data_IF_515844112042
#
_entry.id   IF_515844112042
#
_cell.length_a   1.000
_cell.length_b   1.000
_cell.length_c   1.000
_cell.angle_alpha   90.00
_cell.angle_beta   90.00
_cell.angle_gamma   90.00
#
_symmetry.space_group_name_H-M   'P 1'
#
loop_
_entity.id
_entity.type
_entity.pdbx_description
1 polymer ?
#
# COMPACT_ATOMS: atom_id res chain seq x y z
N UNK A 1 9.60 23.72 -6.85
CA UNK A 1 9.14 23.85 -5.15
C UNK A 1 10.03 22.54 -4.89
N UNK A 2 10.58 22.84 -3.16
CA UNK A 2 11.37 21.76 -2.90
C UNK A 2 10.73 20.88 -1.77
N UNK A 3 9.34 21.51 -1.89
CA UNK A 3 8.90 20.96 -0.36
C UNK A 3 7.60 20.52 -0.87
N UNK A 4 7.06 19.57 -0.58
CA UNK A 4 5.61 18.96 -1.34
C UNK A 4 4.87 18.61 0.40
N UNK A 5 3.68 19.09 0.33
CA UNK A 5 2.68 18.46 1.63
C UNK A 5 2.25 17.44 1.26
N UNK A 6 1.55 16.55 1.55
CA UNK A 6 1.16 14.59 1.45
C UNK A 6 0.13 14.60 2.38
N UNK A 7 -0.67 13.80 2.48
CA UNK A 7 -1.57 13.03 3.41
C UNK A 7 -1.72 11.32 2.74
N UNK A 8 -1.02 10.79 3.96
CA UNK A 8 -1.75 9.08 3.62
C UNK A 8 -3.15 8.79 4.58
N UNK A 9 -3.76 8.67 3.51
CA UNK A 9 -5.29 8.13 4.23
C UNK A 9 -5.27 6.60 4.51
N UNK A 10 -5.34 5.95 5.84
CA UNK A 10 -5.42 4.51 6.03
C UNK A 10 -6.56 4.11 7.04
N UNK A 11 -7.18 3.00 6.50
CA UNK A 11 -8.34 2.11 7.47
C UNK A 11 -8.18 2.98 8.75
N UNK A 12 -7.35 2.95 9.36
CA UNK A 12 -7.43 3.82 10.87
C UNK A 12 -6.01 4.90 11.20
N UNK A 13 -5.63 4.86 10.30
CA UNK A 13 -4.98 6.37 11.03
C UNK A 13 -4.66 7.06 9.40
N UNK A 14 -4.63 8.54 9.74
CA UNK A 14 -3.90 9.61 8.24
C UNK A 14 -2.81 9.83 9.31
N UNK A 15 -1.54 10.06 8.13
CA UNK A 15 -0.79 10.71 8.16
C UNK A 15 -0.10 11.52 7.48
N UNK A 16 -0.03 12.85 7.82
CA UNK A 16 0.36 13.96 6.77
C UNK A 16 2.06 14.73 7.35
N UNK A 17 2.57 14.84 6.53
CA UNK A 17 3.97 15.34 6.12
C UNK A 17 4.29 16.54 5.81
N UNK A 18 5.53 17.40 5.26
CA UNK A 18 5.56 17.66 4.09
C UNK A 18 6.93 17.22 3.75
N UNK A 19 7.54 17.05 2.40
CA UNK A 19 8.25 16.35 1.66
C UNK A 19 9.28 17.12 1.70
N UNK A 20 10.56 17.10 1.83
CA UNK A 20 11.97 17.52 0.78
C UNK A 20 12.11 17.12 -0.24
N UNK A 21 11.79 17.20 -1.52
CA UNK A 21 12.31 16.31 -2.36
C UNK A 21 13.54 16.85 -3.45
N UNK A 22 14.41 17.93 -2.65
CA UNK A 22 15.58 18.55 -3.26
C UNK A 22 16.47 17.38 -3.17
N UNK A 23 16.66 16.39 -2.09
CA UNK A 23 17.79 15.37 -1.89
C UNK A 23 17.28 14.32 -2.47
N UNK A 24 18.44 13.71 -3.05
CA UNK A 24 18.32 12.55 -3.91
C UNK A 24 17.27 11.29 -2.75
N UNK A 25 17.31 11.46 -1.36
CA UNK A 25 16.52 10.48 -0.17
C UNK A 25 15.41 10.82 -0.35
N UNK A 26 15.03 11.90 -0.77
CA UNK A 26 13.73 12.63 -0.25
C UNK A 26 13.14 12.59 1.63
N UNK A 27 13.28 13.42 2.16
CA UNK A 27 13.11 13.67 3.62
C UNK A 27 11.59 14.07 3.99
N UNK A 28 10.65 13.18 5.07
CA UNK A 28 9.55 14.44 5.68
C UNK A 28 10.93 15.14 6.60
N UNK A 29 9.70 16.64 6.57
CA UNK A 29 10.65 17.55 7.29
C UNK A 29 9.48 17.76 8.36
N UNK A 30 8.41 17.28 8.30
CA UNK A 30 7.31 17.82 9.63
C UNK A 30 6.15 16.18 9.46
N UNK A 31 6.18 15.77 10.17
CA UNK A 31 5.42 14.14 10.21
C UNK A 31 4.22 14.61 11.63
N UNK A 32 2.78 13.98 11.02
CA UNK A 32 1.71 14.00 12.01
C UNK A 32 1.22 12.99 11.89
N UNK A 33 0.65 12.41 12.52
CA UNK A 33 -0.16 10.77 12.43
C UNK A 33 -1.17 10.82 13.32
N UNK A 34 -2.55 10.83 13.33
CA UNK A 34 -3.30 10.44 13.93
C UNK A 34 -4.52 9.32 13.81
N UNK A 35 -5.07 8.89 14.51
CA UNK A 35 -6.01 7.93 14.64
C UNK A 35 -7.48 8.37 13.24
N UNK A 36 -7.76 7.45 12.71
CA UNK A 36 -9.29 8.17 11.97
C UNK A 36 -10.19 7.59 11.98
N UNK A 37 -11.53 8.48 12.41
CA UNK A 37 -12.92 7.52 11.94
C UNK A 37 -13.32 7.14 10.70
N UNK A 38 -12.91 5.97 10.49
CA UNK A 38 -13.04 5.76 8.77
C UNK A 38 -14.49 5.04 8.80
N UNK A 39 -15.22 5.24 10.13
CA UNK A 39 -16.77 5.02 9.69
C UNK A 39 -17.67 5.98 10.12
N UNK A 40 -16.93 7.37 10.48
CA UNK A 40 -17.83 8.39 10.81
C UNK A 40 -18.63 9.02 8.96
N UNK A 41 -19.49 9.82 9.62
CA UNK A 41 -20.22 10.74 8.43
C UNK A 41 -18.97 11.51 7.72
N UNK A 42 -19.02 11.43 6.23
CA UNK A 42 -18.17 12.17 5.42
C UNK A 42 -17.57 13.41 5.71
N UNK A 43 -18.56 14.56 6.53
CA UNK A 43 -18.04 16.03 6.71
C UNK A 43 -17.34 15.71 7.77
N UNK A 44 -17.40 14.68 8.62
CA UNK A 44 -16.23 14.67 10.03
C UNK A 44 -15.09 13.84 10.09
N UNK A 45 -15.24 13.02 8.87
CA UNK A 45 -14.30 12.57 8.60
C UNK A 45 -12.75 12.67 7.69
N UNK A 46 -14.05 14.00 6.45
CA UNK A 46 -12.60 14.69 5.88
C UNK A 46 -12.19 16.22 6.68
N UNK A 47 -13.23 16.67 7.43
CA UNK A 47 -12.73 17.06 9.35
C UNK A 47 -11.32 16.86 9.68
N UNK A 48 -11.84 15.80 9.97
CA UNK A 48 -10.41 15.21 10.81
C UNK A 48 -9.02 14.96 10.15
N UNK A 49 -9.24 14.58 8.86
CA UNK A 49 -8.11 14.47 8.02
C UNK A 49 -7.29 16.01 7.34
N UNK A 50 -8.42 17.12 7.09
CA UNK A 50 -7.83 18.12 6.71
C UNK A 50 -7.12 18.64 8.48
N UNK A 51 -7.45 18.34 9.63
CA UNK A 51 -7.18 18.57 10.92
C UNK A 51 -5.80 18.21 10.89
N UNK A 52 -5.49 17.16 10.80
CA UNK A 52 -4.11 16.53 10.58
C UNK A 52 -3.32 17.84 9.77
N UNK A 53 -3.75 17.75 8.36
CA UNK A 53 -3.08 18.45 7.35
C UNK A 53 -2.29 19.57 7.84
N UNK A 54 -3.47 20.45 8.54
CA UNK A 54 -3.27 21.65 9.16
C UNK A 54 -2.12 21.96 10.37
N UNK A 55 -1.49 20.46 10.63
CA UNK A 55 -0.08 20.66 11.68
C UNK A 55 1.09 20.91 10.95
N UNK A 56 1.22 20.15 10.04
CA UNK A 56 2.18 19.83 9.25
C UNK A 56 2.81 21.83 8.78
N UNK A 57 2.38 22.40 8.69
CA UNK A 57 2.85 23.90 8.36
C UNK A 57 3.01 23.71 6.59
N UNK A 58 2.15 23.41 6.07
CA UNK A 58 2.47 23.21 4.48
C UNK A 58 2.86 24.69 3.77
N UNK A 59 3.00 24.83 3.04
CA UNK A 59 3.10 26.28 1.84
C UNK A 59 1.60 26.66 1.87
N UNK A 60 1.52 27.60 1.54
CA UNK A 60 -0.06 28.30 0.94
C UNK A 60 1.07 28.15 -1.04
N UNK A 61 -1.11 27.74 -1.37
CA UNK A 61 -0.76 27.72 -2.67
C UNK A 61 -0.40 26.32 -2.97
N UNK A 62 0.25 25.64 -2.05
CA UNK A 62 0.81 24.47 -2.20
C UNK A 62 -0.14 23.09 -3.26
N UNK A 63 0.51 22.34 -3.88
CA UNK A 63 -0.14 21.32 -4.40
C UNK A 63 0.09 19.66 -3.74
N UNK A 64 -1.25 18.96 -3.08
CA UNK A 64 -0.77 18.47 -2.10
C UNK A 64 -0.69 17.15 -2.97
N UNK A 65 -0.38 16.22 -2.58
CA UNK A 65 -0.02 14.95 -2.92
C UNK A 65 -0.91 13.91 -1.96
N UNK A 66 -2.17 12.92 -2.11
CA UNK A 66 -2.91 12.30 -1.21
C UNK A 66 -2.50 10.65 -1.93
N UNK A 67 -1.75 9.90 -0.90
CA UNK A 67 -1.96 8.51 -1.17
C UNK A 67 -3.59 7.76 -0.33
N UNK A 68 -4.54 7.24 -1.19
CA UNK A 68 -5.28 6.40 -0.57
C UNK A 68 -5.86 5.73 -0.73
N UNK A 69 -6.11 4.49 0.09
CA UNK A 69 -6.91 2.81 -0.79
C UNK A 69 -7.63 3.29 -1.69
N UNK A 70 -7.71 2.21 -2.71
CA UNK A 70 -9.02 2.20 -3.13
C UNK A 70 -10.58 1.24 -2.14
N UNK A 71 -11.22 1.31 -3.06
CA UNK A 71 -11.73 1.61 -4.87
C UNK A 71 -11.58 3.24 -4.71
N UNK A 72 -11.29 4.13 -5.47
CA UNK A 72 -11.26 5.37 -5.47
C UNK A 72 -11.07 6.05 -6.95
N UNK A 73 -11.54 6.82 -7.39
CA UNK A 73 -11.04 6.91 -8.66
C UNK A 73 -10.06 8.59 -8.92
N UNK A 74 -8.88 8.01 -9.07
CA UNK A 74 -7.51 8.77 -8.73
C UNK A 74 -7.26 9.50 -9.32
N UNK A 75 -8.54 10.31 -10.59
CA UNK A 75 -8.02 11.17 -11.48
C UNK A 75 -9.05 12.38 -11.30
N UNK A 76 -10.06 11.87 -11.06
CA UNK A 76 -11.35 12.71 -10.26
C UNK A 76 -11.25 13.01 -9.04
N UNK A 77 -10.65 12.05 -8.12
CA UNK A 77 -10.51 12.46 -6.87
C UNK A 77 -12.12 12.00 -5.87
N UNK A 78 -13.02 11.40 -6.75
CA UNK A 78 -14.47 10.68 -6.46
C UNK A 78 -13.82 9.49 -5.52
N UNK A 79 -14.45 9.27 -4.41
CA UNK A 79 -14.48 8.00 -3.32
C UNK A 79 -15.57 6.86 -4.07
N UNK A 80 -15.17 6.14 -4.30
CA UNK A 80 -15.84 4.28 -4.93
C UNK A 80 -16.15 3.54 -3.60
N UNK A 81 -15.84 4.12 -2.73
CA UNK A 81 -15.98 3.06 -1.42
C UNK A 81 -17.29 2.31 -1.47
N UNK A 82 -17.87 1.18 -1.42
CA UNK A 82 -19.15 0.53 -1.13
C UNK A 82 -18.58 -1.15 -0.93
N UNK A 83 -19.07 -1.76 0.15
CA UNK A 83 -19.37 -3.25 0.63
C UNK A 83 -17.85 -3.50 1.22
N UNK A 84 -17.01 -2.38 1.40
CA UNK A 84 -15.51 -2.71 1.84
C UNK A 84 -14.97 -2.29 3.09
N UNK A 85 -16.46 -2.05 4.55
CA UNK A 85 -16.26 -1.38 5.41
C UNK A 85 -15.57 -0.65 6.23
N UNK A 86 -14.73 0.06 5.18
CA UNK A 86 -14.82 1.49 5.68
C UNK A 86 -14.63 3.06 4.15
N UNK A 87 -14.64 4.01 4.95
CA UNK A 87 -14.53 4.99 4.15
C UNK A 87 -16.22 5.14 3.40
N UNK A 88 -17.13 4.24 3.72
CA UNK A 88 -18.42 3.89 2.82
C UNK A 88 -19.06 5.00 2.90
N UNK A 89 -18.46 6.08 3.63
CA UNK A 89 -19.92 7.33 3.73
C UNK A 89 -18.97 8.53 2.61
N UNK A 90 -17.76 8.20 2.30
CA UNK A 90 -17.16 9.09 0.92
C UNK A 90 -17.50 8.48 -0.31
N UNK A 91 -18.16 7.32 -0.13
CA UNK A 91 -19.10 7.05 -1.62
C UNK A 91 -19.82 8.02 -2.60
N UNK A 92 -19.31 8.24 -3.63
CA UNK A 92 -20.47 9.41 -4.67
C UNK A 92 -19.06 11.15 -4.15
N UNK A 93 -18.61 10.76 -3.03
CA UNK A 93 -18.05 12.35 -2.63
C UNK A 93 -16.92 12.41 -3.40
N UNK A 94 -16.76 13.63 -3.97
CA UNK A 94 -15.44 14.77 -4.18
C UNK A 94 -14.75 14.85 -3.09
N UNK A 95 -13.88 14.15 -2.82
CA UNK A 95 -12.72 14.23 -1.63
C UNK A 95 -11.30 15.29 -2.69
N UNK A 96 -11.82 15.21 -3.29
CA UNK A 96 -10.79 16.82 -4.10
C UNK A 96 -11.15 17.65 -3.55
N UNK A 97 -12.57 18.41 -4.15
CA UNK A 97 -12.88 19.35 -3.65
C UNK A 97 -13.23 19.35 -2.35
N UNK A 98 -13.72 18.51 -1.61
CA UNK A 98 -13.79 18.61 -0.16
C UNK A 98 -12.01 19.04 0.52
N UNK A 99 -11.65 17.89 0.33
CA UNK A 99 -9.87 18.70 1.08
C UNK A 99 -9.45 19.95 0.54
N UNK A 100 -9.98 20.36 -0.53
CA UNK A 100 -9.09 22.11 -1.15
C UNK A 100 -9.47 22.63 0.06
N UNK A 101 -11.53 22.51 0.24
CA UNK A 101 -12.10 23.81 0.88
C UNK A 101 -11.67 23.67 2.10
N UNK A 102 -11.00 22.46 2.61
CA UNK A 102 -10.56 22.54 3.78
C UNK A 102 -9.62 22.47 4.49
N UNK A 103 -8.10 22.08 3.90
CA UNK A 103 -7.08 22.07 3.73
C UNK A 103 -6.44 23.45 3.94
N UNK A 104 -5.42 24.39 4.79
CA UNK A 104 -4.61 25.47 5.02
C UNK A 104 -4.35 25.84 3.92
N UNK A 105 -3.62 27.11 3.69
CA UNK A 105 -3.00 27.66 2.91
C UNK A 105 -3.49 27.96 1.42
N UNK A 106 -5.05 27.96 1.00
CA UNK A 106 -5.94 28.15 -0.12
C UNK A 106 -5.10 26.98 -1.24
N UNK A 107 -4.91 25.25 -1.18
CA UNK A 107 -4.18 24.58 -1.72
C UNK A 107 -4.25 24.84 -3.05
N UNK A 108 -3.96 24.66 -4.27
CA UNK A 108 -3.73 25.00 -5.51
C UNK A 108 -4.12 24.07 -6.97
N UNK A 109 -4.08 22.44 -5.86
CA UNK A 109 -4.55 21.60 -6.43
C UNK A 109 -4.13 20.28 -5.17
N UNK A 110 -5.15 18.98 -5.90
CA UNK A 110 -4.17 17.99 -4.97
C UNK A 110 -4.65 16.77 -5.79
N UNK A 111 -3.48 16.09 -5.97
CA UNK A 111 -3.33 14.90 -7.00
C UNK A 111 -3.42 13.87 -6.05
N UNK A 112 -4.09 12.37 -5.92
CA UNK A 112 -3.86 11.28 -5.63
C UNK A 112 -3.36 10.31 -6.31
N UNK A 113 -2.86 9.26 -5.33
CA UNK A 113 -2.09 7.55 -5.66
C UNK A 113 -2.86 6.79 -4.59
N UNK A 114 -3.16 5.66 -5.42
CA UNK A 114 -3.07 4.48 -4.43
C UNK A 114 -1.94 4.17 -3.65
N UNK A 115 -2.37 4.27 -2.38
CA UNK A 115 -1.50 3.10 -1.23
C UNK A 115 -0.29 2.95 -1.43
N UNK A 116 -0.61 1.71 -2.18
CA UNK A 116 0.51 0.54 -2.76
C UNK A 116 1.28 1.33 -3.76
N UNK A 117 0.75 2.01 -4.86
CA UNK A 117 1.32 2.99 -5.62
C UNK A 117 2.36 3.95 -4.78
N UNK A 118 1.87 4.52 -3.81
CA UNK A 118 2.53 5.44 -3.33
C UNK A 118 3.64 4.77 -2.52
N UNK A 119 3.53 3.83 -2.02
CA UNK A 119 4.51 2.93 -1.35
C UNK A 119 5.71 2.61 -2.46
N UNK A 120 5.14 2.03 -3.31
CA UNK A 120 6.03 1.71 -4.13
C UNK A 120 7.15 2.90 -4.98
N UNK A 121 6.20 3.74 -5.30
CA UNK A 121 7.09 4.83 -5.44
C UNK A 121 7.78 5.53 -4.38
N UNK A 122 7.88 5.11 -3.65
CA UNK A 122 8.62 5.89 -2.49
C UNK A 122 9.91 5.02 -2.14
N UNK A 123 9.76 3.33 -2.01
CA UNK A 123 10.95 2.28 -2.11
C UNK A 123 11.54 2.64 -3.54
N UNK A 124 11.31 3.26 -4.57
CA UNK A 124 11.63 3.61 -5.67
C UNK A 124 12.24 4.47 -5.90
N UNK A 125 12.16 5.45 -4.69
CA UNK A 125 13.05 6.94 -4.74
C UNK A 125 13.93 7.02 -3.68
N UNK A 126 13.87 6.46 -2.44
CA UNK A 126 14.16 6.49 -1.70
C UNK A 126 14.83 5.12 -0.61
N UNK A 127 14.15 4.14 -1.00
CA UNK A 127 14.32 3.07 -0.44
C UNK A 127 14.93 1.92 -1.41
N UNK A 128 14.56 0.76 -1.20
CA UNK A 128 14.84 -0.49 -1.83
C UNK A 128 14.71 -1.03 -2.88
N UNK A 129 14.19 -0.25 -3.78
CA UNK A 129 13.73 -0.54 -5.03
C UNK A 129 14.90 0.35 -6.09
N UNK A 130 15.65 1.72 -5.07
CA UNK A 130 16.69 2.08 -5.90
C UNK A 130 17.38 2.00 -7.03
N UNK A 131 17.10 2.40 -8.35
CA UNK A 131 18.15 2.20 -9.16
C UNK A 131 17.72 0.83 -9.88
N UNK A 132 16.79 0.29 -9.41
CA UNK A 132 16.03 -0.71 -10.53
C UNK A 132 15.27 -0.26 -11.28
N UNK A 133 14.72 -1.17 -12.69
CA UNK A 133 14.29 -1.04 -13.65
C UNK A 133 12.64 -1.44 -13.52
N UNK A 134 12.45 -2.66 -12.99
CA UNK A 134 11.04 -3.18 -12.91
C UNK A 134 10.92 -3.56 -11.74
N UNK A 135 10.20 -3.34 -10.65
CA UNK A 135 9.93 -3.51 -9.29
C UNK A 135 8.58 -4.33 -9.14
N UNK A 136 7.97 -5.60 -8.47
CA UNK A 136 7.06 -5.54 -7.74
C UNK A 136 7.24 -5.49 -6.26
N UNK A 137 6.13 -4.23 -6.18
CA UNK A 137 5.77 -3.88 -4.70
C UNK A 137 4.66 -4.79 -4.27
N UNK A 138 4.69 -5.54 -2.99
CA UNK A 138 3.77 -6.25 -1.93
C UNK A 138 3.34 -5.22 -1.15
N UNK A 139 2.62 -5.33 -0.57
CA UNK A 139 2.57 -4.69 1.07
C UNK A 139 1.40 -5.68 1.76
N UNK A 140 1.37 -6.32 2.52
CA UNK A 140 1.03 -7.60 3.24
C UNK A 140 0.27 -6.93 4.69
N UNK A 141 -0.40 -6.94 5.24
CA UNK A 141 -1.62 -5.97 6.33
C UNK A 141 -2.65 -6.34 6.69
N UNK A 142 -3.53 -5.52 6.80
CA UNK A 142 -5.39 -5.91 7.12
C UNK A 142 -5.48 -6.85 5.26
N UNK A 143 -4.78 -5.98 4.69
CA UNK A 143 -5.25 -6.69 2.93
C UNK A 143 -4.07 -7.22 2.30
N UNK A 144 -4.02 -7.30 0.92
CA UNK A 144 -2.35 -7.58 0.50
C UNK A 144 -2.73 -6.11 -0.64
N UNK A 145 -1.92 -5.52 -0.61
CA UNK A 145 -1.77 -4.17 -1.83
C UNK A 145 -0.20 -4.91 -2.84
N UNK A 146 -0.48 -4.45 -3.79
CA UNK A 146 0.32 -4.36 -4.69
C UNK A 146 0.65 -3.13 -6.04
N UNK A 147 2.05 -3.22 -6.22
CA UNK A 147 2.07 -2.28 -7.44
C UNK A 147 3.12 -2.59 -8.02
N UNK A 148 3.33 -2.84 -9.51
CA UNK A 148 4.03 -3.22 -10.59
C UNK A 148 4.59 -2.01 -11.19
N UNK A 149 6.43 -1.39 -11.26
CA UNK A 149 6.88 -0.28 -11.49
C UNK A 149 7.57 -0.62 -12.49
N UNK A 150 7.45 -0.43 -13.70
CA UNK A 150 8.53 -0.20 -14.72
C UNK A 150 9.24 0.89 -14.66
N UNK A 151 10.30 1.60 -14.77
CA UNK A 151 11.15 3.01 -15.08
C UNK A 151 10.52 3.76 -14.03
N UNK A 152 10.24 3.61 -12.52
CA UNK A 152 9.35 4.14 -11.69
C UNK A 152 8.03 5.07 -11.84
N UNK A 153 7.44 4.41 -13.11
CA UNK A 153 5.84 4.56 -13.36
C UNK A 153 5.45 3.04 -12.90
N UNK A 154 4.26 3.57 -12.53
CA UNK A 154 2.98 1.93 -12.16
C UNK A 154 2.46 1.80 -13.40
N UNK A 155 2.44 0.41 -13.65
CA UNK A 155 1.69 -0.42 -14.89
C UNK A 155 0.57 -0.86 -14.20
N UNK A 156 -0.82 -0.55 -14.69
CA UNK A 156 -1.99 -0.69 -14.50
C UNK A 156 -2.44 -1.75 -15.49
N UNK A 157 -2.25 -1.72 -16.87
CA UNK A 157 -2.44 -2.40 -17.53
C UNK A 157 -1.66 -2.99 -18.33
N UNK A 158 -2.44 -4.07 -19.58
CA UNK A 158 -1.53 -4.62 -20.06
C UNK A 158 -1.32 -6.32 -19.57
N UNK A 159 -0.63 -6.97 -20.82
CA UNK A 159 -0.47 -8.54 -20.16
C UNK A 159 0.49 -9.11 -18.96
N UNK A 160 1.05 -8.14 -19.17
CA UNK A 160 2.40 -8.11 -18.18
C UNK A 160 1.55 -8.65 -16.42
N UNK A 161 0.77 -7.46 -16.17
CA UNK A 161 0.39 -6.99 -14.48
C UNK A 161 -1.24 -7.60 -14.69
N UNK A 162 -1.41 -7.90 -13.73
CA UNK A 162 -3.00 -8.26 -13.45
C UNK A 162 -4.12 -6.57 -13.47
N UNK A 163 -5.54 -7.15 -13.74
CA UNK A 163 -5.69 -5.86 -13.85
C UNK A 163 -5.54 -4.86 -12.84
N UNK A 164 -5.84 -3.67 -13.43
CA UNK A 164 -4.80 -2.36 -12.46
C UNK A 164 -3.71 -2.31 -11.77
N UNK A 165 -3.11 -4.07 -11.66
CA UNK A 165 -1.71 -4.07 -11.03
C UNK A 165 -1.81 -4.47 -9.65
N UNK A 166 -3.55 -5.08 -9.35
CA UNK A 166 -3.78 -5.50 -7.70
C UNK A 166 -4.11 -6.76 -7.86
N UNK A 167 -3.09 -7.41 -7.25
CA UNK A 167 -2.82 -8.21 -6.60
C UNK A 167 -3.76 -9.62 -6.21
N UNK A 168 -4.49 -8.61 -5.04
CA UNK A 168 -5.49 -8.58 -4.59
C UNK A 168 -7.12 -8.86 -4.86
N UNK A 169 -6.93 -8.97 -6.33
CA UNK A 169 -8.06 -9.60 -7.19
C UNK A 169 -7.51 -10.41 -7.73
N UNK A 170 -6.43 -11.20 -7.44
CA UNK A 170 -6.09 -12.16 -7.70
C UNK A 170 -7.03 -13.83 -7.16
N UNK A 171 -7.02 -15.02 -8.01
CA UNK A 171 -7.92 -15.66 -7.14
C UNK A 171 -6.67 -17.15 -7.35
N UNK A 172 -6.81 -17.64 -6.06
CA UNK A 172 -5.66 -19.11 -6.01
C UNK A 172 -6.64 -20.34 -5.32
N UNK A 173 -6.35 -21.46 -5.84
CA UNK A 173 -7.17 -22.87 -6.05
C UNK A 173 -8.78 -22.41 -5.75
N UNK A 174 -9.32 -21.50 -6.68
CA UNK A 174 -11.10 -20.91 -6.58
C UNK A 174 -11.40 -20.24 -5.67
N UNK A 175 -10.35 -19.36 -4.67
CA UNK A 175 -10.47 -18.61 -3.78
C UNK A 175 -10.10 -16.81 -4.01
N UNK A 176 -10.67 -15.57 -3.64
CA UNK A 176 -10.08 -15.04 -3.90
C UNK A 176 -8.54 -14.54 -3.04
N UNK A 177 -7.63 -14.29 -3.14
CA UNK A 177 -6.54 -13.79 -2.60
C UNK A 177 -6.48 -13.35 -1.15
N UNK A 178 -7.33 -12.46 -0.76
CA UNK A 178 -7.12 -11.64 0.41
C UNK A 178 -8.19 -12.90 0.89
N UNK A 179 -8.74 -13.29 0.71
CA UNK A 179 -9.81 -14.96 1.37
C UNK A 179 -8.47 -15.89 1.93
N UNK A 180 -7.73 -15.64 1.80
CA UNK A 180 -6.15 -16.78 1.98
C UNK A 180 -5.19 -16.25 2.51
N UNK A 181 -4.44 -14.49 2.37
CA UNK A 181 -3.70 -14.19 2.89
C UNK A 181 -3.94 -12.70 3.28
N UNK A 182 -5.15 -12.05 3.71
CA UNK A 182 -5.15 -11.07 4.87
C UNK A 182 -5.10 -11.45 5.98
N UNK A 183 -5.14 -10.67 6.95
CA UNK A 183 -4.48 -10.84 8.20
C UNK A 183 -5.86 -11.54 8.79
N UNK A 184 -6.90 -11.70 8.27
CA UNK A 184 -8.58 -12.26 9.33
C UNK A 184 -8.29 -13.30 8.59
N UNK A 185 -7.59 -13.66 7.05
CA UNK A 185 -7.80 -15.36 6.69
C UNK A 185 -6.61 -16.03 7.65
N UNK A 186 -5.32 -15.68 7.46
CA UNK A 186 -4.46 -15.97 8.20
C UNK A 186 -4.52 -16.56 9.68
N UNK A 187 -5.12 -15.64 10.75
CA UNK A 187 -5.73 -15.92 12.09
C UNK A 187 -6.50 -17.23 12.04
N UNK A 188 -7.59 -16.85 10.99
CA UNK A 188 -8.66 -17.79 11.19
C UNK A 188 -8.30 -19.35 10.47
N UNK A 189 -7.38 -19.20 9.87
CA UNK A 189 -7.13 -20.42 9.46
C UNK A 189 -5.87 -21.11 10.00
N UNK A 190 -4.94 -20.04 11.03
CA UNK A 190 -3.91 -21.35 12.34
C UNK A 190 -5.40 -21.17 13.23
N UNK A 191 -6.26 -20.99 13.76
CA UNK A 191 -7.15 -20.95 14.51
C UNK A 191 -7.90 -22.32 14.39
N UNK A 192 -7.95 -22.09 13.19
CA UNK A 192 -8.76 -24.28 12.29
C UNK A 192 -8.02 -24.77 12.58
N UNK A 193 -6.43 -24.94 11.58
CA UNK A 193 -5.46 -26.21 11.87
C UNK A 193 -4.91 -26.20 13.42
N UNK A 194 -4.84 -25.16 14.22
CA UNK A 194 -4.53 -25.18 15.77
C UNK A 194 -5.82 -25.86 16.73
N UNK A 195 -6.73 -25.87 16.14
CA UNK A 195 -7.96 -26.85 16.66
C UNK A 195 -8.51 -25.46 18.23
N UNK A 196 -8.26 -24.11 17.71
CA UNK A 196 -8.61 -23.39 18.62
C UNK A 196 -10.21 -23.34 19.31
N UNK A 197 -10.18 -23.14 20.58
CA UNK A 197 -12.17 -23.22 21.15
C UNK A 197 -11.63 -22.58 21.86
N UNK A 198 -12.56 -21.32 21.69
CA UNK A 198 -12.88 -20.38 23.04
C UNK A 198 -13.33 -18.84 22.48
N UNK A 199 -14.08 -18.06 23.11
CA UNK A 199 -14.90 -17.01 22.74
C UNK A 199 -13.30 -15.77 22.62
N UNK A 200 -12.07 -16.06 22.83
CA UNK A 200 -11.00 -15.73 23.09
C UNK A 200 -10.38 -15.02 21.54
N UNK A 201 -9.86 -13.44 21.98
CA UNK A 201 -8.89 -13.18 20.49
C UNK A 201 -8.02 -14.14 20.13
N UNK A 202 -8.48 -14.33 18.47
CA UNK A 202 -7.81 -15.24 17.98
C UNK A 202 -6.03 -14.18 18.11
N UNK A 203 -4.96 -15.08 18.53
CA UNK A 203 -3.47 -14.67 17.66
C UNK A 203 -3.12 -13.59 16.72
N UNK A 204 -2.37 -13.16 16.66
CA UNK A 204 -1.94 -12.17 15.23
C UNK A 204 -1.38 -12.74 14.77
N UNK A 205 -0.62 -12.38 13.26
CA UNK A 205 -0.05 -12.99 12.49
C UNK A 205 1.22 -12.77 12.98
N UNK A 206 1.94 -11.67 13.72
CA UNK A 206 3.32 -12.06 14.61
C UNK A 206 3.30 -12.60 15.42
N UNK A 207 2.46 -12.98 15.85
CA UNK A 207 2.49 -14.13 17.00
C UNK A 207 2.69 -15.38 16.54
N UNK A 208 1.90 -15.71 15.37
CA UNK A 208 1.64 -17.05 14.72
C UNK A 208 3.07 -17.31 13.80
N UNK A 209 3.70 -16.43 13.46
CA UNK A 209 5.39 -16.24 13.05
C UNK A 209 6.09 -16.62 14.56
N UNK A 210 6.02 -16.11 15.49
CA UNK A 210 6.48 -16.48 16.63
C UNK A 210 6.20 -17.59 17.16
N UNK A 211 5.67 -18.31 16.87
CA UNK A 211 4.89 -19.76 17.28
C UNK A 211 5.70 -20.46 16.52
N UNK A 212 5.81 -20.36 14.84
CA UNK A 212 6.50 -20.96 13.89
C UNK A 212 7.75 -21.08 13.95
N UNK A 213 8.90 -20.25 14.30
CA UNK A 213 10.32 -19.95 14.84
C UNK A 213 10.15 -20.74 16.16
N UNK A 214 9.05 -21.14 16.96
CA UNK A 214 9.40 -22.15 18.01
C UNK A 214 8.99 -23.70 17.71
N UNK A 215 8.63 -23.81 16.34
CA UNK A 215 8.42 -25.32 15.95
C UNK A 215 6.89 -25.86 15.82
N UNK A 216 6.16 -24.71 16.03
CA UNK A 216 4.52 -25.16 16.17
C UNK A 216 4.14 -25.54 14.86
N UNK A 217 3.71 -26.40 14.73
CA UNK A 217 3.45 -27.41 14.21
C UNK A 217 2.20 -26.81 13.18
N UNK A 218 1.08 -26.33 13.35
CA UNK A 218 -0.14 -25.77 13.08
C UNK A 218 0.17 -24.35 12.47
N UNK A 219 1.37 -23.75 13.16
CA UNK A 219 1.83 -22.31 13.18
C UNK A 219 2.73 -22.55 11.32
N UNK A 220 3.88 -23.57 11.22
CA UNK A 220 4.23 -23.36 10.28
C UNK A 220 3.49 -24.07 9.20
N UNK A 221 2.45 -24.84 9.54
CA UNK A 221 1.55 -25.23 8.16
C UNK A 221 0.34 -24.13 7.73
N UNK A 222 -0.18 -22.77 8.75
CA UNK A 222 -0.32 -22.04 8.03
C UNK A 222 0.43 -20.94 7.31
N UNK A 223 1.45 -20.70 7.64
CA UNK A 223 2.91 -20.03 7.24
C UNK A 223 2.94 -20.18 5.75
N UNK A 224 2.83 -21.87 5.11
CA UNK A 224 3.60 -22.58 4.17
C UNK A 224 2.08 -22.58 3.69
N UNK A 225 0.49 -22.14 3.49
CA UNK A 225 -0.37 -22.40 3.36
C UNK A 225 -0.43 -21.34 2.78
N UNK A 226 -0.98 -20.14 3.69
CA UNK A 226 -0.95 -18.69 2.79
C UNK A 226 -0.43 -18.50 2.32
N UNK A 227 0.92 -18.13 2.62
CA UNK A 227 2.25 -18.01 1.90
C UNK A 227 2.29 -18.32 0.66
N UNK A 228 2.61 -19.73 0.70
CA UNK A 228 2.72 -20.05 -0.39
C UNK A 228 1.39 -20.05 -1.48
N UNK A 229 0.67 -20.06 -1.20
CA UNK A 229 -0.56 -19.43 -2.13
C UNK A 229 -1.00 -18.14 -2.50
N UNK A 230 -0.08 -17.19 -1.69
CA UNK A 230 0.63 -15.59 -2.49
C UNK A 230 1.32 -16.20 -3.50
N UNK A 231 2.47 -16.96 -3.43
CA UNK A 231 3.41 -17.06 -4.51
C UNK A 231 2.58 -17.83 -5.39
N UNK A 232 2.32 -18.75 -5.37
CA UNK A 232 1.04 -19.70 -6.64
C UNK A 232 0.28 -17.91 -7.20
N UNK A 233 -0.33 -17.55 -6.87
CA UNK A 233 -1.03 -16.31 -7.26
C UNK A 233 -0.55 -15.19 -7.90
N UNK A 234 1.35 -14.86 -7.34
CA UNK A 234 2.44 -13.54 -8.01
C UNK A 234 2.78 -14.41 -9.42
N UNK A 235 3.21 -15.79 -9.12
CA UNK A 235 3.99 -16.88 -10.04
C UNK A 235 4.06 -16.27 -11.40
N UNK A 236 2.46 -16.70 -12.27
CA UNK A 236 2.47 -16.24 -14.02
C UNK A 236 2.77 -14.47 -14.25
N UNK A 237 2.41 -13.68 -13.22
CA UNK A 237 2.80 -12.29 -13.07
C UNK A 237 4.20 -12.21 -12.67
N UNK A 238 5.08 -12.42 -12.21
CA UNK A 238 6.33 -12.41 -12.15
C UNK A 238 6.87 -13.34 -13.40
N UNK A 239 6.30 -14.06 -13.71
CA UNK A 239 6.98 -14.46 -15.25
C UNK A 239 6.93 -13.87 -16.38
N UNK A 240 5.62 -13.19 -16.18
CA UNK A 240 5.57 -12.28 -17.96
C UNK A 240 6.06 -10.89 -17.19
N UNK A 241 5.98 -10.36 -16.21
CA UNK A 241 6.50 -8.80 -15.94
C UNK A 241 7.99 -9.20 -15.36
N UNK A 242 8.64 -9.85 -15.31
CA UNK A 242 9.76 -10.15 -14.78
C UNK A 242 10.50 -8.85 -14.09
N UNK A 243 10.56 -8.95 -12.68
CA UNK A 243 10.77 -8.23 -11.55
C UNK A 243 12.34 -8.14 -11.36
N UNK A 244 12.85 -7.43 -11.67
CA UNK A 244 14.36 -7.20 -11.03
C UNK A 244 14.80 -7.37 -9.70
N UNK A 245 13.44 -6.90 -9.12
CA UNK A 245 12.99 -6.77 -7.08
C UNK A 245 11.85 -7.26 -7.40
N UNK A 246 11.09 -8.09 -5.98
CA UNK A 246 10.42 -7.76 -5.80
C UNK A 246 10.60 -7.19 -4.02
N UNK A 247 10.03 -6.05 -3.34
CA UNK A 247 9.75 -5.41 -2.32
C UNK A 247 8.48 -5.68 -1.12
N UNK A 248 9.16 -6.06 -0.28
CA UNK A 248 7.64 -6.63 0.42
C UNK A 248 7.67 -5.39 2.13
N UNK A 249 6.50 -4.83 1.91
CA UNK A 249 6.00 -3.85 3.21
C UNK A 249 4.98 -4.35 3.62
N UNK A 250 4.14 -3.62 4.74
CA UNK A 250 3.27 -4.47 5.63
C UNK A 250 3.50 -4.56 7.08
N UNK A 251 2.61 -4.55 7.64
CA UNK A 251 2.56 -5.05 9.05
C UNK A 251 3.86 -6.47 9.22
N UNK A 252 3.13 -7.26 8.46
CA UNK A 252 3.82 -8.63 8.72
C UNK A 252 5.42 -8.79 7.62
N UNK A 253 5.71 -7.44 6.89
CA UNK A 253 7.45 -7.74 6.82
C UNK A 253 7.96 -8.09 7.60
N UNK A 254 7.73 -7.51 8.82
CA UNK A 254 8.70 -7.73 9.74
C UNK A 254 9.15 -9.20 10.24
N UNK A 255 8.20 -10.62 9.52
CA UNK A 255 8.23 -11.95 9.77
C UNK A 255 9.15 -12.09 8.24
N UNK A 256 9.60 -11.20 7.26
CA UNK A 256 10.06 -12.02 6.25
C UNK A 256 11.00 -12.93 6.12
N UNK A 257 11.90 -12.88 6.93
CA UNK A 257 13.02 -13.80 7.68
C UNK A 257 11.86 -15.83 7.38
N UNK A 258 10.65 -15.99 7.69
CA UNK A 258 9.67 -16.89 7.74
C UNK A 258 8.64 -17.28 6.46
N UNK A 259 8.39 -15.99 6.50
CA UNK A 259 7.37 -15.84 5.53
C UNK A 259 8.02 -15.64 3.86
N UNK A 260 8.95 -15.38 3.29
CA UNK A 260 9.83 -15.12 2.23
C UNK A 260 9.67 -16.54 1.43
N UNK A 261 10.36 -17.18 2.43
CA UNK A 261 10.74 -19.00 1.98
C UNK A 261 9.73 -19.58 1.14
N UNK A 262 8.45 -19.64 1.60
CA UNK A 262 7.06 -20.11 1.26
C UNK A 262 6.78 -19.06 -0.16
N UNK A 263 6.71 -17.64 0.06
CA UNK A 263 6.06 -16.97 -1.11
C UNK A 263 7.06 -17.83 -2.08
N UNK A 264 8.42 -18.08 -1.88
CA UNK A 264 9.17 -18.06 -2.93
C UNK A 264 8.93 -19.51 -3.59
N UNK A 265 8.79 -20.34 -2.79
CA UNK A 265 8.53 -21.69 -2.91
C UNK A 265 7.29 -21.85 -3.77
N UNK A 266 6.32 -20.85 -3.55
CA UNK A 266 4.60 -20.81 -4.36
C UNK A 266 5.25 -20.40 -5.35
N UNK A 267 6.34 -19.36 -5.43
CA UNK A 267 6.37 -18.60 -7.15
C UNK A 267 6.54 -20.12 -7.83
N UNK A 268 8.19 -20.59 -7.79
CA UNK A 268 8.79 -21.39 -8.27
C UNK A 268 8.01 -23.03 -8.62
N UNK A 269 7.06 -23.13 -7.64
CA UNK A 269 6.29 -23.92 -8.21
C UNK A 269 5.50 -24.15 -9.69
N UNK A 270 5.65 -22.95 -9.76
CA UNK A 270 4.82 -22.68 -11.36
C UNK A 270 5.94 -22.80 -12.38
N UNK A 271 7.09 -22.31 -12.55
CA UNK A 271 8.05 -22.24 -13.03
C UNK A 271 8.99 -21.78 -12.62
N UNK A 272 10.32 -23.40 -12.40
CA UNK A 272 11.39 -22.83 -11.57
C UNK A 272 12.30 -21.79 -12.44
N UNK A 273 12.69 -21.21 -11.31
CA UNK A 273 13.57 -20.07 -11.49
C UNK A 273 13.08 -18.30 -11.90
N UNK A 274 11.74 -17.88 -12.36
CA UNK A 274 11.09 -17.19 -11.99
C UNK A 274 10.79 -16.43 -10.33
N UNK A 275 11.26 -16.86 -9.55
CA UNK A 275 10.73 -16.31 -8.23
C UNK A 275 11.81 -14.68 -8.28
N UNK A 276 11.75 -13.41 -8.07
CA UNK A 276 12.14 -12.49 -8.11
C UNK A 276 12.98 -12.60 -7.13
N UNK A 277 14.55 -11.59 -6.61
CA UNK A 277 14.85 -11.47 -5.64
C UNK A 277 13.98 -10.69 -4.75
N UNK A 278 13.96 -11.22 -3.53
CA UNK A 278 13.08 -10.56 -2.82
C UNK A 278 13.26 -9.83 -1.29
N UNK A 279 13.38 -8.27 -0.76
CA UNK A 279 13.96 -8.01 0.08
C UNK A 279 12.65 -7.22 1.05
N UNK A 280 12.33 -6.45 2.18
CA UNK A 280 11.60 -5.49 3.04
C UNK A 280 12.25 -4.51 2.21
N UNK A 281 10.83 -3.90 2.65
CA UNK A 281 10.67 -2.53 2.65
C UNK A 281 11.90 -1.57 3.38
N UNK A 282 13.34 -0.66 2.92
CA UNK A 282 13.75 0.54 3.64
C UNK A 282 13.11 1.22 4.40
N UNK A 283 12.04 2.12 3.98
CA UNK A 283 11.87 2.92 4.49
C UNK A 283 10.09 2.75 4.62
N UNK A 284 9.76 2.13 5.07
CA UNK A 284 7.96 1.55 5.27
C UNK A 284 7.38 2.50 5.78
N UNK A 285 7.41 3.33 6.59
CA UNK A 285 6.80 4.64 7.30
C UNK A 285 6.53 5.36 6.54
N UNK A 286 7.86 6.27 5.80
CA UNK A 286 8.06 7.32 4.80
C UNK A 286 7.81 6.68 3.76
N UNK A 287 7.85 5.85 3.06
CA UNK A 287 7.55 5.40 1.46
C UNK A 287 6.31 5.74 0.91
N UNK A 288 5.00 5.58 1.57
CA UNK A 288 3.90 5.94 0.64
C UNK A 288 3.44 7.62 0.73
N UNK A 289 4.33 8.39 1.50
CA UNK A 289 4.32 9.99 1.92
C UNK A 289 5.65 10.35 0.81
N UNK A 290 6.42 9.65 0.81
CA UNK A 290 7.71 10.15 -0.22
C UNK A 290 6.91 9.77 -2.08
N UNK A 291 6.54 8.79 -1.89
CA UNK A 291 5.88 8.28 -3.11
C UNK A 291 4.34 9.34 -3.43
N UNK A 292 3.82 9.57 -2.61
CA UNK A 292 2.59 10.69 -2.94
C UNK A 292 3.38 11.79 -3.37
N UNK A 293 4.35 12.03 -2.79
CA UNK A 293 4.98 13.78 -3.16
C UNK A 293 5.57 13.73 -4.38
N UNK A 294 6.17 12.32 -4.84
CA UNK A 294 6.54 12.50 -6.28
C UNK A 294 5.54 12.34 -7.08
N UNK A 295 4.79 11.85 -6.96
CA UNK A 295 3.52 11.49 -7.96
C UNK A 295 2.94 12.98 -8.56
N UNK A 296 2.75 13.77 -7.02
CA UNK A 296 2.31 15.14 -7.37
C UNK A 296 3.32 16.29 -8.05
N UNK A 297 4.78 16.08 -8.17
CA UNK A 297 5.97 16.56 -8.97
C UNK A 297 5.99 15.83 -10.25
N UNK A 298 5.45 14.87 -10.63
CA UNK A 298 5.23 14.26 -11.87
C UNK A 298 3.73 14.53 -12.55
N UNK A 299 2.78 14.83 -11.97
CA UNK A 299 1.64 15.02 -13.01
C UNK A 299 1.81 16.74 -13.48
N UNK A 300 2.42 17.97 -11.83
CA UNK A 300 2.78 18.83 -12.29
C UNK A 300 4.02 19.19 -13.07
N UNK A 301 4.90 18.25 -13.74
CA UNK A 301 5.33 18.33 -14.99
C UNK A 301 5.25 17.96 -16.15
N UNK A 302 3.62 17.28 -16.22
CA UNK A 302 3.36 16.89 -17.59
C UNK A 302 1.87 17.31 -17.60
N UNK A 303 1.30 18.30 -16.79
CA UNK A 303 0.11 19.72 -17.14
C UNK A 303 1.05 20.21 -18.46
N UNK A 304 0.16 20.79 -19.07
CA UNK A 304 0.59 21.89 -20.08
C UNK A 304 0.82 23.34 -19.14
N UNK A 305 1.61 23.74 -19.52
CA UNK A 305 1.67 25.40 -19.51
C UNK A 305 0.91 25.67 -19.78
N UNK A 306 0.07 26.65 -18.95
CA UNK A 306 -1.08 27.42 -19.40
C UNK A 306 0.06 28.64 -20.01
N UNK A 307 -0.12 28.90 -21.42
CA UNK A 307 -0.18 29.91 -22.48
C UNK A 307 -0.27 30.96 -20.99
N UNK A 308 0.61 31.92 -20.88
CA UNK A 308 0.52 33.13 -20.61
C UNK A 308 0.29 34.20 -21.83
#
# INVERSE_FOLDING_TARGET
MSRVPVLEIGGTHVTAAVIDTAFAGSVPLAVVREPVPADAPAPELLDAIAAVGARVGAPADAHWGVAIPGPFDYDTGIGRFRGIGKFESLHGVDVGAELLARLPGAPSRISFVNDADAFALGEYRAGAAAGRRKVLCITLGTGVGSSFLNGGQPVTDGPDVPPGGRAHRLTVDGLPLEEVVSRRAIREFYAAAAALSGDGPLPDVHEIADAARAGDAPALHTVRHCFGALGRALAPWCERFRPDLMVVGGSMAGSWDLLGPAVREGIASWAPGTAPPAVTAQRPADAPLIGAAHRTLHEAAVAPRART
#
